data_IF_306679436080
#
_entry.id   IF_306679436080
#
_cell.length_a   1.000
_cell.length_b   1.000
_cell.length_c   1.000
_cell.angle_alpha   90.00
_cell.angle_beta   90.00
_cell.angle_gamma   90.00
#
_symmetry.space_group_name_H-M   'P 1'
#
loop_
_entity.id
_entity.type
_entity.pdbx_description
1 polymer ?
#
# COMPACT_ATOMS: atom_id res chain seq x y z
N UNK A 1 -21.31 25.49 8.50
CA UNK A 1 -21.51 24.75 6.93
C UNK A 1 -19.53 24.33 6.90
N UNK A 2 -20.03 23.67 5.97
CA UNK A 2 -18.63 22.69 5.31
C UNK A 2 -18.34 22.36 4.31
N UNK A 3 -17.76 23.06 3.45
CA UNK A 3 -17.33 22.76 2.05
C UNK A 3 -16.22 22.18 1.98
N UNK A 4 -16.41 21.18 0.82
CA UNK A 4 -15.06 20.35 0.63
C UNK A 4 -14.54 20.16 -0.73
N UNK A 5 -13.52 20.57 -1.19
CA UNK A 5 -12.32 20.39 -2.01
C UNK A 5 -12.15 19.64 -2.80
N UNK A 6 -12.41 18.97 -4.01
CA UNK A 6 -11.65 18.06 -4.24
C UNK A 6 -10.77 18.48 -5.38
N UNK A 7 -8.77 17.77 -5.36
CA UNK A 7 -8.07 18.31 -5.95
C UNK A 7 -7.88 17.04 -6.56
N UNK A 8 -7.21 16.95 -7.73
CA UNK A 8 -6.85 15.92 -8.70
C UNK A 8 -5.91 16.20 -9.75
N UNK A 9 -5.37 15.28 -10.07
CA UNK A 9 -3.91 15.69 -11.37
C UNK A 9 -4.58 15.05 -12.37
N UNK A 10 -4.30 16.05 -13.73
CA UNK A 10 -4.31 15.20 -14.73
C UNK A 10 -3.21 14.95 -14.98
N UNK A 11 -2.81 13.22 -14.67
CA UNK A 11 -1.57 12.81 -15.54
C UNK A 11 -0.63 12.79 -16.34
N UNK A 12 -2.04 12.91 -17.14
CA UNK A 12 -1.29 13.02 -18.92
C UNK A 12 -1.01 14.07 -19.10
N UNK A 13 -0.76 15.32 -18.17
CA UNK A 13 -0.18 16.61 -18.39
C UNK A 13 1.15 16.94 -17.73
N UNK A 14 0.90 15.60 -16.60
CA UNK A 14 2.29 16.04 -15.56
C UNK A 14 3.93 15.83 -16.98
N UNK A 15 4.51 16.14 -16.73
CA UNK A 15 5.81 15.88 -17.58
C UNK A 15 6.67 14.53 -16.76
N UNK A 16 7.09 13.80 -17.86
CA UNK A 16 7.81 12.19 -16.96
C UNK A 16 9.19 12.66 -16.43
N UNK A 17 9.72 11.90 -15.54
CA UNK A 17 10.16 12.26 -14.65
C UNK A 17 10.00 13.36 -13.71
N UNK A 18 8.46 13.99 -13.55
CA UNK A 18 8.25 15.09 -13.06
C UNK A 18 8.50 14.44 -11.15
N UNK A 19 9.03 15.89 -10.21
CA UNK A 19 9.40 15.07 -9.06
C UNK A 19 9.26 16.56 -8.25
N UNK A 20 8.26 16.94 -7.91
CA UNK A 20 8.58 18.81 -7.06
C UNK A 20 6.88 18.58 -6.31
N UNK A 21 7.14 19.38 -5.31
CA UNK A 21 5.81 19.90 -4.84
C UNK A 21 4.95 21.16 -5.78
N UNK A 22 3.69 20.71 -6.33
CA UNK A 22 2.51 21.89 -6.66
C UNK A 22 2.00 22.54 -5.48
N UNK A 23 2.26 23.89 -5.38
CA UNK A 23 1.84 25.03 -4.40
C UNK A 23 0.26 24.93 -4.72
N UNK A 24 -0.90 25.14 -3.89
CA UNK A 24 -2.31 25.64 -4.29
C UNK A 24 -2.75 26.45 -3.24
N UNK A 25 -2.59 28.16 -3.55
CA UNK A 25 -3.01 28.89 -2.82
C UNK A 25 -4.69 28.91 -2.76
N UNK A 26 -4.97 29.34 -1.61
CA UNK A 26 -6.72 29.63 -0.97
C UNK A 26 -6.49 30.84 -0.32
N UNK A 27 -7.26 31.57 -0.57
CA UNK A 27 -7.89 32.86 -0.18
C UNK A 27 -9.40 33.13 0.41
N UNK A 28 -10.09 33.50 1.53
CA UNK A 28 -11.30 33.83 1.18
C UNK A 28 -11.98 35.17 1.87
N UNK A 29 -13.13 35.02 1.36
CA UNK A 29 -13.73 36.57 1.59
C UNK A 29 -15.33 36.21 1.79
N UNK A 30 -15.73 37.04 2.52
CA UNK A 30 -15.14 37.59 3.63
C UNK A 30 -14.08 37.20 4.18
N UNK A 31 -12.73 37.27 4.39
CA UNK A 31 -12.54 37.05 5.36
C UNK A 31 -12.14 38.20 6.48
N UNK A 32 -12.01 38.20 7.92
CA UNK A 32 -11.74 38.99 8.60
C UNK A 32 -10.23 39.58 8.95
N UNK A 33 -9.09 38.49 8.18
CA UNK A 33 -8.24 38.74 8.06
C UNK A 33 -7.60 37.88 7.00
N UNK A 34 -6.72 38.68 6.10
CA UNK A 34 -5.94 38.17 4.85
C UNK A 34 -5.53 36.85 4.68
N UNK A 35 -6.19 36.02 5.42
CA UNK A 35 -5.61 34.15 5.32
C UNK A 35 -5.10 33.62 4.19
N UNK A 36 -4.14 33.27 3.44
CA UNK A 36 -3.48 33.05 2.80
C UNK A 36 -2.86 31.46 3.18
N UNK A 37 -4.02 30.31 2.95
CA UNK A 37 -3.36 29.09 3.15
C UNK A 37 -2.77 28.59 1.45
N UNK A 38 -1.66 27.77 2.13
CA UNK A 38 -0.71 26.76 1.05
C UNK A 38 -1.18 25.61 1.41
N UNK A 39 -1.84 24.96 0.10
CA UNK A 39 -1.44 23.34 0.19
C UNK A 39 -0.52 22.88 -0.92
N UNK A 40 0.77 21.93 -0.10
CA UNK A 40 1.27 21.59 -0.44
C UNK A 40 1.12 20.19 -1.37
N UNK A 41 1.41 20.00 -2.72
CA UNK A 41 0.88 18.44 -3.14
C UNK A 41 2.25 18.06 -3.83
N UNK A 42 2.52 17.35 -3.01
CA UNK A 42 3.88 16.26 -3.69
C UNK A 42 3.76 15.27 -4.87
N UNK A 43 3.70 15.92 -6.62
CA UNK A 43 3.59 15.21 -7.22
C UNK A 43 5.22 14.38 -7.95
N UNK A 44 4.42 13.04 -7.99
CA UNK A 44 5.67 12.38 -8.45
C UNK A 44 5.34 11.37 -9.41
N UNK A 45 5.97 11.45 -10.15
CA UNK A 45 5.11 10.59 -11.84
C UNK A 45 6.70 9.87 -12.22
N UNK A 46 6.53 8.98 -11.21
CA UNK A 46 7.36 7.19 -11.27
C UNK A 46 6.56 6.57 -12.36
N UNK A 47 6.77 6.19 -13.57
CA UNK A 47 6.65 5.51 -14.30
C UNK A 47 7.17 3.70 -14.22
N UNK A 48 6.47 2.97 -13.25
CA UNK A 48 7.37 1.52 -13.41
C UNK A 48 6.99 0.90 -14.81
N UNK A 49 8.34 -0.01 -15.13
CA UNK A 49 8.26 -0.69 -16.10
C UNK A 49 7.11 -1.48 -16.26
N UNK A 50 6.66 -1.54 -17.88
CA UNK A 50 5.04 -1.91 -17.75
C UNK A 50 4.83 -3.39 -18.03
N UNK A 51 6.25 -3.87 -17.65
CA UNK A 51 6.47 -5.73 -17.26
C UNK A 51 6.31 -5.41 -15.46
N UNK A 52 6.22 -4.62 -14.56
CA UNK A 52 6.53 -4.52 -13.75
C UNK A 52 5.62 -5.28 -12.61
N UNK A 53 6.49 -6.85 -11.51
CA UNK A 53 5.40 -7.15 -10.87
C UNK A 53 5.83 -7.67 -9.61
N UNK A 54 4.89 -6.54 -8.91
CA UNK A 54 5.38 -6.08 -7.54
C UNK A 54 4.93 -5.19 -6.85
N UNK A 55 4.94 -4.78 -5.92
CA UNK A 55 4.20 -3.44 -4.63
C UNK A 55 4.98 -2.30 -5.19
N UNK A 56 4.73 -1.63 -5.62
CA UNK A 56 5.67 -0.67 -6.19
C UNK A 56 5.89 0.55 -4.36
N UNK A 57 7.00 1.17 -4.07
CA UNK A 57 6.92 2.09 -3.26
C UNK A 57 5.97 3.29 -3.87
N UNK A 58 5.36 3.66 -2.49
CA UNK A 58 4.94 5.35 -2.90
C UNK A 58 4.84 5.77 -0.92
N UNK A 59 4.68 7.22 -1.26
CA UNK A 59 4.98 7.56 -0.21
C UNK A 59 5.94 7.54 0.66
N UNK A 60 7.28 6.94 0.34
CA UNK A 60 7.96 6.80 1.39
C UNK A 60 7.68 4.90 1.95
N UNK A 61 6.93 4.37 1.87
CA UNK A 61 6.99 3.18 2.15
C UNK A 61 6.17 2.27 1.14
N UNK A 62 5.98 0.83 1.36
CA UNK A 62 5.44 -0.42 0.86
C UNK A 62 4.44 -0.59 1.92
N UNK A 63 3.25 -0.56 1.43
CA UNK A 63 2.63 -1.55 2.41
C UNK A 63 1.65 -2.70 1.59
N UNK A 64 1.77 -3.78 2.09
CA UNK A 64 1.50 -5.45 1.82
C UNK A 64 0.15 -5.68 2.57
N UNK A 65 -0.58 -6.55 2.16
CA UNK A 65 -1.37 -7.38 3.22
C UNK A 65 -0.65 -8.85 3.13
N UNK A 66 -0.63 -9.41 3.98
CA UNK A 66 0.02 -10.76 4.08
C UNK A 66 -0.36 -11.63 2.81
N UNK A 67 -1.54 -11.76 2.67
CA UNK A 67 -2.49 -12.64 1.55
C UNK A 67 -1.78 -12.40 0.68
N UNK A 68 -1.42 -11.09 -0.12
CA UNK A 68 -0.28 -10.78 -1.39
C UNK A 68 0.73 -11.30 -1.89
N UNK A 69 1.05 -12.88 -1.03
CA UNK A 69 2.18 -13.20 -1.83
C UNK A 69 2.12 -13.37 -2.84
N UNK A 70 3.56 -13.14 -3.83
CA UNK A 70 3.70 -13.46 -4.96
C UNK A 70 4.56 -15.05 -5.43
N UNK A 71 4.62 -15.83 -4.18
CA UNK A 71 5.15 -17.15 -4.31
C UNK A 71 4.88 -17.68 -3.18
N UNK A 72 4.96 -18.98 -2.66
CA UNK A 72 4.33 -19.71 -1.95
C UNK A 72 5.19 -21.10 -2.06
N UNK A 73 5.93 -21.31 -1.09
CA UNK A 73 6.28 -22.95 -0.87
C UNK A 73 5.75 -23.88 0.81
N UNK A 74 6.09 -25.13 0.83
CA UNK A 74 5.76 -26.15 1.57
C UNK A 74 6.75 -26.71 1.71
N UNK A 75 6.32 -27.63 2.40
CA UNK A 75 6.96 -29.41 2.97
C UNK A 75 7.01 -29.46 1.43
N UNK A 76 7.77 -30.79 0.85
CA UNK A 76 8.03 -31.24 -0.19
C UNK A 76 7.25 -32.36 -0.74
N UNK A 77 6.09 -32.60 0.45
CA UNK A 77 4.69 -33.56 0.31
C UNK A 77 3.57 -32.97 0.22
N UNK A 78 3.67 -31.37 0.55
CA UNK A 78 2.44 -30.61 0.39
C UNK A 78 1.68 -30.47 1.74
N UNK A 79 2.02 -31.28 2.88
CA UNK A 79 1.57 -31.35 4.25
C UNK A 79 1.26 -30.06 4.44
N UNK A 80 2.63 -29.78 5.00
CA UNK A 80 2.14 -27.95 5.61
C UNK A 80 2.57 -26.88 4.54
N UNK A 81 1.67 -25.98 4.53
CA UNK A 81 2.01 -24.86 3.58
C UNK A 81 1.43 -23.52 4.35
N UNK A 82 1.47 -22.35 3.69
CA UNK A 82 0.98 -21.12 3.92
C UNK A 82 -0.46 -21.19 3.43
N UNK A 83 -1.43 -20.47 4.04
CA UNK A 83 -3.09 -20.48 3.46
C UNK A 83 -3.20 -19.08 4.08
N UNK A 84 -4.47 -18.58 3.35
CA UNK A 84 -4.76 -17.34 3.92
C UNK A 84 -5.94 -17.63 4.35
N UNK A 85 -6.34 -16.39 5.29
CA UNK A 85 -7.95 -16.56 6.20
C UNK A 85 -8.27 -15.55 6.18
N UNK A 86 -9.48 -15.65 5.14
CA UNK A 86 -10.00 -13.96 4.73
C UNK A 86 -10.44 -13.79 5.86
N UNK A 87 -10.74 -12.16 6.04
CA UNK A 87 -11.51 -11.42 7.19
C UNK A 87 -10.62 -11.48 8.43
N UNK A 88 -9.70 -12.45 8.30
CA UNK A 88 -9.21 -13.08 9.90
C UNK A 88 -8.37 -11.30 10.01
N UNK A 89 -8.09 -10.36 11.22
CA UNK A 89 -7.67 -9.53 11.69
C UNK A 89 -7.31 -8.04 10.88
N UNK A 90 -8.21 -8.29 9.96
CA UNK A 90 -7.99 -6.77 8.64
C UNK A 90 -9.83 -6.36 8.85
N UNK A 91 -9.74 -5.22 7.89
CA UNK A 91 -10.99 -4.48 7.83
C UNK A 91 -11.37 -4.72 5.99
N UNK A 92 -9.84 -5.48 5.46
CA UNK A 92 -10.55 -5.87 3.92
C UNK A 92 -10.52 -7.18 4.00
N UNK A 93 -11.26 -7.67 2.70
CA UNK A 93 -11.36 -8.97 2.60
C UNK A 93 -10.31 -10.26 2.51
N UNK A 94 -8.73 -9.58 2.59
CA UNK A 94 -7.79 -10.20 2.00
C UNK A 94 -7.80 -11.22 3.34
N UNK A 95 -7.77 -10.67 4.65
CA UNK A 95 -7.80 -11.51 6.07
C UNK A 95 -6.17 -11.34 6.39
N UNK A 96 -5.69 -12.34 6.86
CA UNK A 96 -4.36 -12.85 7.43
C UNK A 96 -3.87 -14.50 6.95
N UNK A 97 -2.24 -14.22 6.96
CA UNK A 97 -1.64 -15.87 6.63
C UNK A 97 -1.69 -16.58 7.68
N UNK A 98 -1.55 -17.53 7.58
CA UNK A 98 -1.24 -18.57 8.28
C UNK A 98 -0.55 -20.30 7.55
N UNK A 99 0.26 -20.81 8.62
CA UNK A 99 0.85 -22.16 8.04
C UNK A 99 -0.44 -22.95 8.55
N UNK A 100 -1.24 -23.98 7.93
CA UNK A 100 -1.63 -25.19 7.79
C UNK A 100 -1.49 -26.62 7.50
N UNK A 101 -1.49 -27.76 7.95
CA UNK A 101 -2.53 -27.74 9.14
C UNK A 101 -1.24 -27.33 10.39
N UNK A 102 -2.26 -26.40 11.24
CA UNK A 102 -1.63 -26.15 12.53
C UNK A 102 -0.53 -27.47 13.71
N UNK A 103 -1.34 -28.32 13.77
CA UNK A 103 -0.84 -29.50 14.55
C UNK A 103 0.55 -29.96 13.97
N UNK A 104 0.66 -30.33 12.74
CA UNK A 104 1.62 -31.04 11.62
C UNK A 104 2.74 -29.90 11.87
N UNK A 105 2.50 -28.71 11.92
CA UNK A 105 3.59 -27.29 11.39
C UNK A 105 4.07 -27.24 12.75
N UNK A 106 3.58 -27.54 14.22
CA UNK A 106 4.16 -27.43 14.75
C UNK A 106 5.39 -28.37 15.13
N UNK A 107 5.79 -29.90 14.67
CA UNK A 107 6.56 -30.86 15.52
C UNK A 107 7.70 -30.11 14.30
N UNK A 108 8.85 -30.38 15.67
CA UNK A 108 10.31 -30.23 15.69
C UNK A 108 10.89 -31.19 15.12
N UNK A 109 11.94 -31.02 14.05
CA UNK A 109 12.75 -32.12 13.80
C UNK A 109 13.48 -32.20 15.17
N UNK A 110 13.49 -33.29 15.79
CA UNK A 110 14.21 -33.84 16.75
C UNK A 110 15.65 -34.12 15.66
N UNK A 111 16.35 -33.52 15.57
CA UNK A 111 17.82 -33.73 15.26
C UNK A 111 18.64 -34.16 15.80
N UNK A 112 19.94 -34.76 15.25
CA UNK A 112 20.64 -35.91 16.38
C UNK A 112 21.38 -35.07 17.26
N UNK A 113 20.71 -35.42 18.84
CA UNK A 113 22.13 -35.28 19.94
C UNK A 113 22.80 -36.13 19.67
#
# INVERSE_FOLDING_TARGET
>A
MVERLNITIAWAQVLEGFNDTVEIEFTTTPGELPYFDLLRVPVLRTRLADDFVGFPESAGFVSIESPHFQGSSGTANGTVRYGAMPYLGSRSESGALAVRPYKVARQRDAGPG
#
